data_IF_517243114049
#
_entry.id   IF_517243114049
#
_cell.length_a   1.000
_cell.length_b   1.000
_cell.length_c   1.000
_cell.angle_alpha   90.00
_cell.angle_beta   90.00
_cell.angle_gamma   90.00
#
_symmetry.space_group_name_H-M   'P 1'
#
loop_
_entity.id
_entity.type
_entity.pdbx_description
1 polymer ?
#
# COMPACT_ATOMS: atom_id res chain seq x y z
N UNK A 1 18.23 -21.54 -6.85
CA UNK A 1 17.41 -20.06 -6.50
C UNK A 1 17.76 -18.89 -7.28
N UNK A 2 16.91 -18.85 -8.04
CA UNK A 2 17.19 -17.66 -9.20
C UNK A 2 16.64 -16.53 -8.77
N UNK A 3 17.64 -15.27 -8.36
CA UNK A 3 17.69 -14.61 -7.37
C UNK A 3 18.08 -13.37 -8.56
N UNK A 4 17.22 -12.35 -8.34
CA UNK A 4 17.67 -10.99 -9.80
C UNK A 4 17.62 -9.70 -8.89
N UNK A 5 18.51 -9.31 -8.63
CA UNK A 5 19.02 -7.33 -8.36
C UNK A 5 18.05 -6.46 -9.69
N UNK A 6 17.62 -6.15 -9.30
CA UNK A 6 16.57 -5.01 -9.97
C UNK A 6 17.08 -3.85 -8.65
N UNK A 7 16.57 -2.62 -9.88
CA UNK A 7 16.99 -0.92 -9.01
C UNK A 7 15.31 -0.54 -9.86
N UNK A 8 15.04 0.16 -8.65
CA UNK A 8 13.62 1.03 -9.25
C UNK A 8 13.48 2.20 -8.19
N UNK A 9 13.30 3.07 -8.46
CA UNK A 9 13.64 4.60 -7.80
C UNK A 9 14.42 4.85 -6.79
N UNK A 10 15.95 4.36 -7.10
CA UNK A 10 16.42 4.38 -6.38
C UNK A 10 16.33 3.21 -5.35
N UNK A 11 16.03 2.61 -5.52
CA UNK A 11 15.65 1.14 -4.32
C UNK A 11 16.15 -0.06 -4.89
N UNK A 12 17.44 -0.68 -3.95
CA UNK A 12 17.86 -1.93 -4.57
C UNK A 12 16.60 -2.98 -4.40
N UNK A 13 16.40 -3.87 -4.93
CA UNK A 13 15.93 -4.97 -4.54
C UNK A 13 16.46 -6.07 -4.65
N UNK A 14 15.92 -7.26 -3.77
CA UNK A 14 16.17 -8.62 -4.39
C UNK A 14 14.93 -9.18 -4.95
N UNK A 15 15.09 -10.25 -6.24
CA UNK A 15 13.65 -10.27 -7.05
C UNK A 15 13.24 -11.85 -6.38
N UNK A 16 12.83 -12.20 -6.09
CA UNK A 16 12.32 -14.10 -6.05
C UNK A 16 11.38 -14.57 -7.05
N UNK A 17 11.90 -14.81 -8.26
CA UNK A 17 10.73 -15.10 -9.36
C UNK A 17 10.10 -16.94 -9.35
N UNK A 18 11.29 -17.73 -8.47
CA UNK A 18 10.45 -19.05 -8.15
C UNK A 18 9.63 -19.00 -7.36
N UNK A 19 9.21 -18.22 -6.50
CA UNK A 19 8.89 -18.58 -5.06
C UNK A 19 7.69 -17.42 -4.59
N UNK A 20 8.37 -16.08 -5.14
CA UNK A 20 7.59 -14.90 -5.36
C UNK A 20 6.21 -15.51 -6.10
N UNK A 21 5.03 -14.07 -4.90
CA UNK A 21 3.71 -13.88 -5.56
C UNK A 21 3.99 -13.17 -7.21
N UNK A 22 3.25 -13.77 -8.04
CA UNK A 22 3.25 -13.54 -9.62
C UNK A 22 4.33 -13.31 -10.02
N UNK A 23 5.33 -12.57 -10.97
CA UNK A 23 6.41 -12.39 -11.33
C UNK A 23 7.59 -11.84 -9.63
N UNK A 24 7.03 -12.04 -9.08
CA UNK A 24 8.04 -11.93 -7.37
C UNK A 24 8.39 -10.66 -7.30
N UNK A 25 7.45 -9.50 -8.09
CA UNK A 25 7.61 -7.74 -7.88
C UNK A 25 6.15 -7.49 -8.64
N UNK A 26 5.68 -6.03 -8.16
CA UNK A 26 4.69 -5.41 -8.84
C UNK A 26 5.18 -4.35 -9.26
N UNK A 27 5.73 -4.39 -11.23
CA UNK A 27 5.75 -3.33 -11.80
C UNK A 27 5.02 -2.25 -12.02
N UNK A 28 4.03 -2.59 -11.86
CA UNK A 28 2.83 -1.79 -12.40
C UNK A 28 2.45 -0.34 -11.07
N UNK A 29 3.00 -0.61 -10.07
CA UNK A 29 3.36 0.57 -8.99
C UNK A 29 4.11 1.17 -8.86
N UNK A 30 5.15 1.04 -9.46
CA UNK A 30 6.71 1.86 -9.81
C UNK A 30 6.22 3.49 -9.63
N UNK A 31 5.09 3.79 -10.47
CA UNK A 31 5.20 5.49 -10.25
C UNK A 31 4.04 5.75 -8.77
N UNK A 32 3.33 5.13 -8.45
CA UNK A 32 2.63 5.04 -6.93
C UNK A 32 3.84 5.00 -6.11
N UNK A 33 4.44 4.18 -5.69
CA UNK A 33 5.67 4.14 -4.92
C UNK A 33 6.64 4.84 -4.98
N UNK A 34 6.58 5.98 -5.57
CA UNK A 34 7.92 7.29 -6.27
C UNK A 34 6.78 8.35 -6.01
N UNK A 35 5.77 8.41 -5.75
CA UNK A 35 5.18 9.60 -5.43
C UNK A 35 4.67 9.46 -3.40
N UNK A 36 5.35 8.22 -3.19
CA UNK A 36 5.46 8.55 -1.41
C UNK A 36 6.76 9.72 -1.20
N UNK A 37 7.69 9.45 -1.92
CA UNK A 37 8.69 10.75 -1.47
C UNK A 37 8.26 12.30 -1.30
N UNK A 38 7.15 12.66 -2.15
CA UNK A 38 6.56 13.63 -1.15
C UNK A 38 5.99 13.51 0.10
N UNK A 39 5.43 12.55 0.60
CA UNK A 39 4.61 13.05 1.83
C UNK A 39 5.24 11.74 2.60
N UNK A 40 6.17 11.63 2.48
CA UNK A 40 7.09 10.55 3.68
C UNK A 40 8.31 11.04 4.14
N UNK A 41 8.69 12.11 3.94
CA UNK A 41 10.08 12.82 4.41
C UNK A 41 9.64 13.38 6.04
N UNK A 42 10.58 12.61 6.80
CA UNK A 42 10.22 12.87 8.63
C UNK A 42 9.72 12.23 9.37
N UNK A 43 8.52 11.45 8.35
CA UNK A 43 7.15 11.00 9.40
C UNK A 43 7.68 10.01 9.50
N UNK A 44 6.86 9.42 10.46
CA UNK A 44 5.85 7.64 11.09
C UNK A 44 5.44 7.20 10.18
N UNK A 45 5.50 6.10 9.66
CA UNK A 45 5.02 5.41 8.12
C UNK A 45 4.80 4.01 8.63
N UNK A 46 3.62 3.30 8.22
CA UNK A 46 2.72 1.89 8.39
C UNK A 46 2.48 1.74 7.05
N UNK A 47 3.22 1.28 6.48
CA UNK A 47 2.62 -0.01 5.11
C UNK A 47 2.15 -0.88 5.21
N UNK A 48 0.71 -1.06 5.37
CA UNK A 48 0.22 -2.29 5.34
C UNK A 48 -0.01 -3.34 3.79
N UNK A 49 0.10 -4.61 3.91
CA UNK A 49 0.27 -5.91 2.54
C UNK A 49 1.90 -5.15 2.00
N UNK A 50 3.13 -4.86 2.90
CA UNK A 50 3.97 -4.54 2.59
C UNK A 50 4.48 -5.43 1.41
N UNK A 51 4.26 -6.69 0.97
CA UNK A 51 5.05 -7.80 0.49
C UNK A 51 6.33 -7.68 0.58
N UNK A 52 7.03 -7.65 -0.30
CA UNK A 52 8.88 -7.10 -0.51
C UNK A 52 9.31 -6.25 0.11
N UNK A 53 8.41 -5.00 0.79
CA UNK A 53 8.81 -3.80 1.36
C UNK A 53 8.62 -2.36 0.47
N UNK A 54 8.28 -2.38 -1.03
CA UNK A 54 8.63 -1.98 -2.18
C UNK A 54 7.78 -0.24 -1.47
N UNK A 55 6.72 -0.24 -1.10
CA UNK A 55 5.97 1.14 -0.85
C UNK A 55 7.28 1.56 0.67
N UNK A 56 7.55 0.33 1.54
CA UNK A 56 8.14 0.88 2.92
C UNK A 56 10.00 1.53 2.50
N UNK A 57 10.36 0.55 1.73
CA UNK A 57 11.14 1.05 1.21
C UNK A 57 11.42 2.49 0.45
N UNK A 58 10.83 2.82 -0.32
CA UNK A 58 10.31 4.17 -1.11
C UNK A 58 10.18 5.32 0.09
N UNK A 59 9.65 4.82 0.98
CA UNK A 59 9.53 6.10 2.41
C UNK A 59 10.52 6.30 2.64
N UNK A 60 11.43 4.81 2.96
CA UNK A 60 12.61 5.02 3.88
C UNK A 60 13.52 5.66 3.17
N UNK A 61 13.92 5.27 2.05
CA UNK A 61 14.59 6.29 0.84
C UNK A 61 14.25 7.66 0.88
N UNK A 62 13.16 8.41 0.98
CA UNK A 62 12.16 9.15 1.14
C UNK A 62 12.94 10.09 2.08
N UNK A 63 13.48 9.68 3.02
CA UNK A 63 13.50 10.55 4.35
C UNK A 63 13.01 9.91 5.49
N UNK A 64 11.74 9.15 5.63
CA UNK A 64 10.96 9.02 6.74
C UNK A 64 11.26 8.99 7.96
N UNK A 65 11.04 9.21 9.01
CA UNK A 65 11.31 9.11 9.89
C UNK A 65 11.63 7.80 11.45
N UNK A 66 10.59 6.64 10.61
CA UNK A 66 10.59 5.31 10.38
C UNK A 66 9.34 5.01 10.13
N UNK A 67 9.55 3.88 9.79
CA UNK A 67 8.62 2.76 8.89
C UNK A 67 8.68 1.78 9.29
N UNK A 68 7.05 1.20 9.48
CA UNK A 68 6.61 -0.30 9.59
C UNK A 68 6.06 -0.88 8.72
N UNK A 69 6.61 -1.67 8.06
CA UNK A 69 5.89 -2.48 7.01
C UNK A 69 5.31 -4.23 7.56
N UNK A 70 4.25 -4.04 7.37
CA UNK A 70 3.21 -5.49 7.71
C UNK A 70 3.00 -5.94 6.36
N UNK A 71 3.24 -7.78 7.04
CA UNK A 71 2.04 -8.58 5.77
C UNK A 71 2.23 -9.57 6.62
N UNK A 72 0.87 -10.29 6.34
CA UNK A 72 0.60 -12.33 7.08
C UNK A 72 1.51 -12.90 6.57
N UNK A 73 2.65 -12.61 5.17
CA UNK A 73 3.65 -14.20 4.96
C UNK A 73 4.98 -13.44 5.56
N UNK A 74 5.41 -14.44 6.41
CA UNK A 74 6.76 -14.40 7.08
C UNK A 74 7.81 -14.60 6.04
N UNK A 75 7.60 -14.98 4.78
CA UNK A 75 8.02 -15.37 3.63
C UNK A 75 8.68 -13.81 3.00
N UNK A 76 7.66 -13.00 2.46
CA UNK A 76 7.08 -11.66 1.91
C UNK A 76 8.32 -10.81 3.00
N UNK A 77 8.02 -10.96 4.55
CA UNK A 77 8.65 -10.09 5.39
C UNK A 77 10.50 -10.00 5.54
N UNK A 78 10.49 -11.26 5.16
CA UNK A 78 12.60 -12.06 5.24
C UNK A 78 12.59 -11.39 3.98
N UNK A 79 11.92 -11.47 3.17
CA UNK A 79 12.72 -10.60 1.69
C UNK A 79 12.24 -8.97 1.86
N UNK A 80 11.15 -8.49 2.39
CA UNK A 80 11.54 -7.07 2.61
C UNK A 80 12.73 -6.52 3.56
N UNK A 81 13.22 -7.56 5.18
CA UNK A 81 13.81 -7.18 5.39
C UNK A 81 15.51 -7.21 4.65
N UNK A 82 15.77 -8.28 4.16
CA UNK A 82 16.70 -8.35 3.41
C UNK A 82 16.64 -7.07 2.36
N UNK A 83 15.83 -7.00 2.00
CA UNK A 83 15.75 -5.55 1.10
C UNK A 83 15.96 -4.51 1.54
N UNK A 84 15.67 -3.84 2.81
CA UNK A 84 16.07 -2.74 3.90
C UNK A 84 17.44 -3.06 4.30
N UNK A 85 18.18 -3.74 4.09
CA UNK A 85 19.62 -4.54 4.69
C UNK A 85 20.71 -3.98 3.25
N UNK A 86 19.71 -4.11 2.10
CA UNK A 86 20.50 -3.76 0.64
C UNK A 86 20.56 -2.27 0.50
N UNK A 87 19.57 -1.48 1.25
CA UNK A 87 19.48 -0.48 1.41
C UNK A 87 20.21 0.53 2.24
N UNK A 88 20.95 0.05 3.46
CA UNK A 88 21.44 0.28 4.55
C UNK A 88 20.02 0.72 5.12
N UNK A 89 18.83 0.52 4.79
CA UNK A 89 17.62 0.86 5.96
C UNK A 89 17.54 0.03 6.92
N UNK A 90 18.04 -0.78 7.32
CA UNK A 90 17.74 -1.32 8.29
C UNK A 90 17.25 -1.24 9.95
N UNK A 91 17.74 0.39 10.21
CA UNK A 91 17.61 1.10 11.19
C UNK A 91 16.47 1.85 11.19
N UNK A 92 15.71 2.71 9.58
CA UNK A 92 14.55 3.35 9.69
C UNK A 92 13.49 2.64 9.48
N UNK A 93 14.05 1.37 8.58
CA UNK A 93 12.37 0.85 8.57
C UNK A 93 12.27 -1.05 8.89
N UNK A 94 11.56 -1.03 9.52
CA UNK A 94 11.33 -2.50 10.18
C UNK A 94 9.94 -3.30 9.35
N UNK A 95 9.96 -4.01 9.60
CA UNK A 95 8.92 -5.02 8.96
C UNK A 95 8.34 -6.09 9.98
N UNK A 96 7.04 -6.61 10.09
CA UNK A 96 6.81 -7.46 11.50
C UNK A 96 5.41 -8.52 10.45
N UNK A 97 5.46 -9.54 11.16
CA UNK A 97 4.93 -10.40 10.43
C UNK A 97 3.13 -10.45 10.60
N UNK A 98 2.17 -9.46 10.42
CA UNK A 98 0.70 -9.60 10.98
C UNK A 98 0.08 -9.64 10.06
N UNK A 99 -1.38 -9.67 10.16
CA UNK A 99 -2.91 -9.91 9.92
C UNK A 99 -3.07 -8.66 9.66
N UNK A 100 -3.06 -7.42 8.93
CA UNK A 100 -3.23 -5.92 8.72
C UNK A 100 -4.83 -5.81 9.54
N UNK A 101 -5.88 -7.00 8.98
CA UNK A 101 -7.28 -7.10 9.40
C UNK A 101 -7.07 -7.21 10.90
N UNK A 102 -6.55 -7.92 11.78
CA UNK A 102 -6.47 -8.35 13.13
C UNK A 102 -5.76 -6.79 13.87
N UNK A 103 -4.47 -6.40 13.65
CA UNK A 103 -3.56 -5.76 14.25
C UNK A 103 -3.81 -4.33 14.42
N UNK A 104 -4.44 -3.69 12.99
CA UNK A 104 -4.68 -2.48 13.18
C UNK A 104 -5.94 -2.22 13.19
N UNK A 105 -7.17 -3.26 14.07
CA UNK A 105 -8.11 -3.20 15.16
C UNK A 105 -7.44 -2.83 16.68
N UNK A 106 -6.37 -3.72 17.08
CA UNK A 106 -6.19 -3.66 18.21
C UNK A 106 -5.00 -2.65 18.64
N UNK A 107 -4.08 -1.91 17.22
CA UNK A 107 -3.57 -0.87 17.37
C UNK A 107 -4.27 0.14 17.53
N UNK A 108 -5.49 0.36 16.94
CA UNK A 108 -6.16 1.55 17.43
C UNK A 108 -6.68 1.64 18.76
N UNK A 109 -7.23 0.93 19.21
CA UNK A 109 -7.61 0.51 20.68
C UNK A 109 -6.07 0.94 21.45
N UNK A 110 -5.56 0.63 21.52
CA UNK A 110 -4.45 1.31 22.11
C UNK A 110 -3.72 2.80 21.57
N UNK A 111 -4.08 3.33 20.97
CA UNK A 111 -3.90 4.67 20.36
C UNK A 111 -2.88 4.62 19.82
N UNK A 112 -2.16 4.11 18.92
CA UNK A 112 -1.35 4.18 17.59
C UNK A 112 -1.85 4.55 16.55
N UNK A 113 -0.95 6.00 16.36
CA UNK A 113 -1.14 6.54 15.25
C UNK A 113 0.01 6.53 14.15
N UNK A 114 0.08 6.92 13.20
CA UNK A 114 1.41 7.45 12.05
C UNK A 114 1.18 8.42 11.50
N UNK A 115 2.01 9.28 11.02
CA UNK A 115 1.73 10.58 9.96
C UNK A 115 1.12 10.00 8.64
N UNK A 116 1.63 8.50 8.11
CA UNK A 116 1.20 8.67 6.92
C UNK A 116 1.07 7.13 6.87
N UNK A 117 0.01 6.08 6.43
CA UNK A 117 -0.18 4.88 6.46
C UNK A 117 -1.10 4.82 5.04
N UNK A 118 -0.26 3.63 4.47
CA UNK A 118 -0.52 2.93 3.02
C UNK A 118 -1.12 1.64 3.30
N UNK A 119 -2.02 1.33 2.41
CA UNK A 119 -2.78 0.62 2.22
C UNK A 119 -3.21 0.03 0.65
N UNK A 120 -1.92 -1.23 0.35
CA UNK A 120 -2.03 -1.83 -0.95
C UNK A 120 -2.39 -3.21 -0.80
N UNK A 121 -3.51 -3.50 -0.32
CA UNK A 121 -4.33 -5.18 0.11
C UNK A 121 -4.56 -5.76 -1.62
N UNK A 122 -4.35 -7.16 -1.68
CA UNK A 122 -4.71 -7.49 -2.55
C UNK A 122 -5.82 -7.52 -3.08
N UNK A 123 -6.44 -8.24 -4.40
CA UNK A 123 -7.54 -8.09 -4.80
C UNK A 123 -8.54 -8.51 -4.27
N UNK A 124 -9.34 -7.79 -3.63
CA UNK A 124 -10.66 -8.68 -2.79
C UNK A 124 -11.71 -9.62 -3.70
N UNK A 125 -11.48 -9.08 -5.05
CA UNK A 125 -11.98 -9.80 -5.75
C UNK A 125 -11.98 -10.25 -7.50
N UNK A 126 -12.04 -10.99 -7.99
CA UNK A 126 -11.67 -11.75 -9.15
C UNK A 126 -13.07 -12.01 -9.89
N UNK A 127 -13.85 -11.56 -9.04
CA UNK A 127 -15.54 -11.87 -10.54
C UNK A 127 -16.65 -11.23 -10.31
N UNK A 128 -17.61 -10.65 -10.63
CA UNK A 128 -18.68 -9.84 -10.67
C UNK A 128 -19.67 -9.97 -9.82
N UNK A 129 -19.19 -11.81 -9.16
CA UNK A 129 -20.72 -12.23 -8.64
C UNK A 129 -19.71 -11.65 -6.74
N UNK A 130 -18.76 -11.89 -6.90
CA UNK A 130 -17.93 -11.66 -5.74
C UNK A 130 -17.37 -9.52 -5.47
N UNK A 131 -18.16 -8.62 -5.96
CA UNK A 131 -17.81 -7.58 -5.56
C UNK A 131 -18.32 -6.65 -4.13
N UNK A 132 -19.53 -7.19 -4.11
CA UNK A 132 -20.49 -6.85 -2.65
C UNK A 132 -19.47 -7.19 -1.72
N UNK A 133 -18.99 -8.47 -1.24
CA UNK A 133 -17.88 -8.49 -0.18
C UNK A 133 -16.80 -7.92 -0.56
N UNK A 134 -16.30 -7.64 -1.82
CA UNK A 134 -14.72 -7.21 -1.50
C UNK A 134 -14.93 -5.52 -1.11
N UNK A 135 -16.50 -4.58 -1.71
CA UNK A 135 -16.73 -3.58 -1.00
C UNK A 135 -16.85 -4.09 0.39
N UNK A 136 -17.41 -4.52 0.74
CA UNK A 136 -17.18 -4.81 2.59
C UNK A 136 -15.67 -4.94 3.29
N UNK A 137 -15.04 -5.53 2.29
CA UNK A 137 -13.24 -5.85 3.10
C UNK A 137 -12.68 -4.62 2.42
N UNK A 138 -12.76 -3.80 1.34
CA UNK A 138 -12.48 -2.52 1.22
C UNK A 138 -12.34 -1.49 2.09
N UNK A 139 -14.09 -1.42 2.38
CA UNK A 139 -14.48 -0.87 3.22
C UNK A 139 -13.97 -0.98 4.92
N UNK A 140 -13.78 -2.14 5.46
CA UNK A 140 -13.42 -2.57 6.72
C UNK A 140 -11.68 -2.17 6.90
N UNK A 141 -10.88 -2.72 5.92
CA UNK A 141 -9.57 -2.31 5.82
C UNK A 141 -8.97 -0.68 5.76
N UNK A 142 -9.73 0.14 5.00
CA UNK A 142 -9.66 1.31 4.83
C UNK A 142 -10.59 2.12 5.88
N UNK A 143 -11.83 1.51 6.86
CA UNK A 143 -11.69 2.11 8.11
C UNK A 143 -10.76 1.89 9.15
N UNK A 144 -10.02 1.23 9.35
CA UNK A 144 -8.91 0.16 10.28
C UNK A 144 -7.75 1.45 9.93
N UNK A 145 -7.58 1.75 8.93
CA UNK A 145 -6.24 2.19 8.25
C UNK A 145 -6.98 3.93 8.60
N UNK A 146 -7.58 4.05 8.25
CA UNK A 146 -7.89 5.66 8.25
C UNK A 146 -8.00 5.95 10.10
N UNK A 147 -8.16 5.28 11.37
CA UNK A 147 -8.04 5.33 12.43
C UNK A 147 -6.78 5.89 13.36
N UNK A 148 -5.81 4.78 12.55
CA UNK A 148 -4.04 4.93 12.45
C UNK A 148 -3.45 6.29 11.70
N UNK A 149 -4.34 6.93 11.29
CA UNK A 149 -3.64 8.38 9.99
C UNK A 149 -4.11 9.54 11.38
N UNK A 150 -2.92 9.97 12.15
CA UNK A 150 -2.85 11.40 12.88
C UNK A 150 -3.87 12.22 11.76
N UNK A 151 -4.29 13.48 12.65
CA UNK A 151 -4.69 14.61 12.28
C UNK A 151 -3.52 15.34 11.22
N UNK A 152 -3.39 15.98 9.75
CA UNK A 152 -3.00 16.43 9.07
C UNK A 152 -1.47 15.78 8.74
N UNK A 153 -1.83 14.52 8.75
CA UNK A 153 -1.32 13.07 8.75
C UNK A 153 -1.97 12.60 7.06
N UNK A 154 -1.21 11.45 6.29
CA UNK A 154 -1.53 11.55 4.98
C UNK A 154 -2.53 9.62 5.01
N UNK A 155 -2.83 9.44 4.27
CA UNK A 155 -3.59 8.47 3.64
C UNK A 155 -3.70 7.83 2.41
N UNK A 156 -2.54 6.91 1.44
CA UNK A 156 -2.59 6.08 0.55
C UNK A 156 -3.91 4.55 0.81
N UNK A 157 -4.24 4.52 -0.82
CA UNK A 157 -4.81 3.34 -0.38
C UNK A 157 -5.18 3.09 -1.75
N UNK A 158 -5.32 1.95 -2.30
CA UNK A 158 -5.49 1.31 -3.89
C UNK A 158 -6.51 0.20 -3.94
N UNK A 159 -6.87 -0.27 -5.08
CA UNK A 159 -7.36 -1.45 -5.15
C UNK A 159 -6.65 -1.71 -6.72
N UNK A 160 -6.35 -2.89 -7.40
CA UNK A 160 -6.10 -3.52 -7.77
C UNK A 160 -6.42 -4.44 -9.21
N UNK A 161 -7.95 -4.47 -8.60
CA UNK A 161 -8.96 -5.40 -9.30
C UNK A 161 -10.02 -4.46 -10.27
N UNK A 162 -9.76 -5.07 -11.69
CA UNK A 162 -10.90 -3.97 -12.53
C UNK A 162 -12.55 -4.24 -12.63
N UNK A 163 -12.71 -5.10 -11.35
CA UNK A 163 -13.85 -5.58 -10.75
C UNK A 163 -14.13 -4.57 -10.00
N UNK A 164 -13.49 -3.67 -9.37
CA UNK A 164 -13.26 -2.49 -8.52
C UNK A 164 -13.25 -1.40 -9.10
N UNK A 165 -14.36 -0.47 -9.68
CA UNK A 165 -14.33 0.36 -10.49
C UNK A 165 -14.15 1.77 -9.40
N UNK A 166 -13.21 2.83 -10.12
CA UNK A 166 -12.58 4.35 -9.50
C UNK A 166 -13.68 4.62 -8.62
N UNK A 167 -15.11 4.69 -9.16
CA UNK A 167 -16.64 5.24 -8.28
C UNK A 167 -16.57 4.02 -7.36
N UNK A 168 -16.83 2.94 -7.01
CA UNK A 168 -17.16 2.46 -6.25
C UNK A 168 -16.07 2.53 -5.38
N UNK A 169 -14.93 2.62 -5.57
CA UNK A 169 -13.59 2.50 -4.46
C UNK A 169 -13.52 3.65 -3.71
N UNK A 170 -13.96 5.02 -4.51
CA UNK A 170 -14.36 6.53 -3.86
C UNK A 170 -15.19 6.10 -3.40
N UNK A 171 -16.66 5.80 -3.47
CA UNK A 171 -17.70 5.52 -2.16
C UNK A 171 -17.36 5.02 -0.89
N UNK A 172 -16.53 4.26 -1.11
CA UNK A 172 -16.24 2.76 -0.02
C UNK A 172 -15.06 3.76 1.12
N UNK A 173 -14.28 4.03 -0.02
CA UNK A 173 -13.03 5.03 1.09
C UNK A 173 -13.89 6.15 1.50
N UNK A 174 -14.98 6.70 1.18
CA UNK A 174 -15.54 7.91 1.54
C UNK A 174 -16.77 7.58 3.19
N UNK A 175 -17.43 6.43 2.83
CA UNK A 175 -18.10 5.99 3.91
C UNK A 175 -17.01 5.13 4.77
N UNK A 176 -16.14 5.27 4.72
CA UNK A 176 -14.79 4.27 5.53
C UNK A 176 -14.56 5.68 6.22
N UNK A 177 -14.07 6.81 5.50
CA UNK A 177 -13.34 8.13 6.29
C UNK A 177 -15.01 8.68 7.64
N UNK A 178 -16.13 8.28 6.64
CA UNK A 178 -17.42 8.83 7.41
C UNK A 178 -17.46 8.53 9.32
N UNK A 179 -17.23 6.67 9.03
CA UNK A 179 -17.65 5.92 10.10
C UNK A 179 -15.92 6.54 10.96
N UNK A 180 -15.02 6.27 10.22
CA UNK A 180 -13.78 6.76 11.23
C UNK A 180 -13.87 8.57 12.08
N UNK A 181 -14.77 8.96 11.46
CA UNK A 181 -14.88 10.28 11.68
C UNK A 181 -13.65 11.54 11.15
N UNK A 182 -13.45 11.04 9.92
CA UNK A 182 -12.46 12.09 8.99
C UNK A 182 -12.67 12.82 7.98
N UNK A 183 -12.30 13.68 7.91
CA UNK A 183 -12.11 14.17 6.80
C UNK A 183 -11.16 14.02 5.70
N UNK A 184 -11.07 13.80 4.55
CA UNK A 184 -10.16 13.93 3.28
C UNK A 184 -10.16 15.03 2.16
N UNK A 185 -8.89 15.35 2.09
CA UNK A 185 -8.68 16.35 1.09
C UNK A 185 -8.16 15.12 0.11
N UNK A 186 -8.33 14.86 -1.15
CA UNK A 186 -7.48 14.48 -2.70
C UNK A 186 -6.64 14.99 -2.79
N UNK A 187 -5.68 14.61 -2.55
CA UNK A 187 -4.03 14.92 -3.14
C UNK A 187 -3.70 14.83 -4.72
N UNK A 188 -3.58 13.26 -4.28
CA UNK A 188 -3.59 13.08 -5.79
C UNK A 188 -4.71 11.39 -6.06
N UNK A 189 -4.95 11.59 -7.61
CA UNK A 189 -5.11 10.65 -8.23
C UNK A 189 -4.71 9.61 -8.98
N UNK A 190 -4.09 8.42 -9.05
CA UNK A 190 -3.16 7.82 -9.72
C UNK A 190 -3.91 6.52 -10.36
N UNK A 191 -3.06 5.83 -11.38
CA UNK A 191 -3.26 4.53 -11.82
C UNK A 191 -2.10 3.72 -12.16
N UNK A 192 -2.22 2.72 -12.43
CA UNK A 192 -0.83 1.55 -13.42
C UNK A 192 0.19 2.83 -13.78
N UNK A 193 1.32 2.15 -13.61
CA UNK A 193 3.15 2.69 -14.48
C UNK A 193 2.57 2.73 -15.80
N UNK A 194 3.38 3.93 -16.65
CA UNK A 194 3.32 3.89 -17.86
C UNK A 194 3.14 2.94 -18.52
N UNK A 195 4.47 1.88 -18.58
CA UNK A 195 4.44 0.85 -19.13
C UNK A 195 3.37 -0.35 -18.89
N UNK A 196 2.67 -0.16 -18.16
CA UNK A 196 1.14 -0.95 -18.24
C UNK A 196 0.20 -0.13 -18.57
N UNK A 197 -0.08 0.26 -19.93
CA UNK A 197 -0.78 1.00 -20.61
C UNK A 197 -2.04 0.81 -20.52
N UNK A 198 -3.16 1.67 -20.20
CA UNK A 198 -4.67 1.67 -20.39
C UNK A 198 -5.37 1.81 -21.64
N UNK A 199 -5.47 0.78 -22.10
CA UNK A 199 -6.26 0.58 -23.67
C UNK A 199 -7.85 1.25 -23.55
N UNK A 200 -8.29 2.12 -24.73
CA UNK A 200 -9.43 2.88 -24.45
C UNK A 200 -10.59 1.70 -24.78
N UNK A 201 -10.17 1.20 -25.45
CA UNK A 201 -11.31 -0.46 -26.21
C UNK A 201 -11.31 -2.03 -25.21
N UNK A 202 -10.65 -1.34 -24.27
CA UNK A 202 -10.39 -2.86 -23.24
C UNK A 202 -10.59 -2.41 -21.53
N UNK A 203 -11.72 -2.43 -21.09
CA UNK A 203 -12.27 -2.03 -19.48
C UNK A 203 -11.21 -2.80 -18.73
N UNK A 204 -10.69 -3.62 -18.74
CA UNK A 204 -10.06 -4.56 -18.23
C UNK A 204 -8.63 -4.39 -17.97
N UNK A 205 -7.81 -3.47 -19.00
CA UNK A 205 -6.97 -2.77 -18.81
C UNK A 205 -6.43 -1.80 -17.43
N UNK A 206 -7.89 -1.14 -17.32
CA UNK A 206 -7.59 -0.11 -15.86
C UNK A 206 -8.22 -1.37 -14.51
N UNK A 207 -7.58 -1.76 -14.09
CA UNK A 207 -7.37 -2.44 -13.12
C UNK A 207 -6.75 -1.87 -11.99
N UNK A 208 -6.03 -0.55 -12.04
CA UNK A 208 -5.29 -0.33 -10.28
C UNK A 208 -5.68 1.20 -10.39
N UNK A 209 -6.14 1.35 -9.15
CA UNK A 209 -6.42 3.09 -8.72
C UNK A 209 -5.89 3.47 -7.34
N UNK A 210 -4.85 4.10 -7.47
CA UNK A 210 -4.38 4.25 -6.06
C UNK A 210 -4.75 5.97 -5.66
N UNK A 211 -5.16 6.18 -4.92
CA UNK A 211 -5.08 7.28 -4.10
C UNK A 211 -4.66 7.81 -2.82
N UNK A 212 -4.11 9.36 -2.72
CA UNK A 212 -3.59 9.98 -1.87
C UNK A 212 -4.48 10.64 -1.15
N UNK A 213 -4.68 10.67 -0.11
CA UNK A 213 -5.29 11.90 0.46
C UNK A 213 -4.83 12.49 1.43
N UNK A 214 -5.10 13.70 1.92
CA UNK A 214 -4.85 14.46 3.29
C UNK A 214 -5.77 14.18 4.31
N UNK A 215 -5.36 13.85 5.85
CA UNK A 215 -6.53 13.52 6.43
C UNK A 215 -6.81 14.65 7.53
N UNK A 216 -7.86 15.78 7.70
CA UNK A 216 -7.97 16.79 8.02
C UNK A 216 -9.23 16.75 9.25
#
# INVERSE_FOLDING_TARGET
>A
RVLFRSIENGVKYIVDLENGQKTGFFLDQKENRAAMHKICKGRDVLDCFTHTGSFALNAGIAGAKSVLGIDVSQHAVDCATRNAELNNLQDTVKFECHNAFDVLGDWSREGKQYDVVILDPPAFTKSRNTVNAAIRGYKEINLRGLKMVKSGGYFATCSCSHYMSEEQLKKTVLEAAHDARKTLRQIEVRTQSSDHPILWNSDESYYLKFFIFQVV
#
